data_IF_379241645031
#
_entry.id   IF_379241645031
#
_cell.length_a   1.000
_cell.length_b   1.000
_cell.length_c   1.000
_cell.angle_alpha   90.00
_cell.angle_beta   90.00
_cell.angle_gamma   90.00
#
_symmetry.space_group_name_H-M   'P 1'
#
loop_
_entity.id
_entity.type
_entity.pdbx_description
1 polymer ?
#
# COMPACT_ATOMS: atom_id res chain seq x y z
N UNK A 1 3.27 11.97 14.19
CA UNK A 1 2.20 12.92 15.36
C UNK A 1 1.40 12.49 15.97
N UNK A 2 1.19 12.72 17.45
CA UNK A 2 0.86 12.17 18.48
C UNK A 2 -0.45 11.93 17.87
N UNK A 3 -1.51 12.78 17.44
CA UNK A 3 -2.84 11.94 16.98
C UNK A 3 -2.78 11.11 15.67
N UNK A 4 -2.10 11.36 15.11
CA UNK A 4 -2.46 10.78 13.60
C UNK A 4 -1.82 9.38 14.00
N UNK A 5 -0.38 9.48 14.53
CA UNK A 5 0.06 8.39 14.46
C UNK A 5 -0.27 7.54 16.05
N UNK A 6 -1.54 7.50 16.76
CA UNK A 6 -1.65 7.15 18.35
C UNK A 6 -1.47 5.13 18.31
N UNK A 7 -1.24 4.96 16.90
CA UNK A 7 -0.91 3.31 16.74
C UNK A 7 0.89 2.71 17.33
N UNK A 8 1.61 3.91 17.38
CA UNK A 8 2.90 3.74 17.43
C UNK A 8 2.69 4.08 19.59
N UNK A 9 3.27 2.65 20.07
CA UNK A 9 2.68 2.58 21.37
C UNK A 9 4.34 3.08 21.76
N UNK A 10 4.84 2.95 23.25
CA UNK A 10 5.30 2.94 24.02
C UNK A 10 6.67 2.03 23.73
N UNK A 11 6.14 0.50 23.50
CA UNK A 11 6.91 -0.12 22.95
C UNK A 11 7.42 0.19 21.63
N UNK A 12 7.05 0.83 21.06
CA UNK A 12 7.54 1.46 19.76
C UNK A 12 8.18 2.58 19.70
N UNK A 13 8.59 3.15 20.66
CA UNK A 13 9.22 4.45 20.77
C UNK A 13 10.61 4.38 19.67
N UNK A 14 11.11 3.25 19.55
CA UNK A 14 12.22 3.22 18.55
C UNK A 14 12.03 4.09 17.29
N UNK A 15 11.05 4.03 16.57
CA UNK A 15 9.78 4.55 15.23
C UNK A 15 9.21 5.72 16.02
N UNK A 16 9.07 6.51 16.82
CA UNK A 16 8.45 7.37 17.15
C UNK A 16 9.83 8.34 17.15
N UNK A 17 9.86 8.52 15.82
CA UNK A 17 10.61 10.12 15.66
C UNK A 17 10.38 9.79 13.89
N UNK A 18 10.81 11.08 13.34
CA UNK A 18 10.97 11.39 11.63
C UNK A 18 11.74 10.86 11.47
N UNK A 19 11.61 10.31 9.99
CA UNK A 19 12.01 9.71 9.06
C UNK A 19 12.14 9.63 7.77
N UNK A 20 13.83 10.60 7.46
CA UNK A 20 13.66 11.83 6.42
C UNK A 20 13.99 10.47 5.31
N UNK A 21 13.89 11.40 4.11
CA UNK A 21 15.29 11.16 2.79
C UNK A 21 16.40 10.67 3.60
N UNK A 22 17.27 11.41 3.87
CA UNK A 22 18.36 11.53 4.32
C UNK A 22 18.84 10.23 5.06
N UNK A 23 17.62 9.98 6.07
CA UNK A 23 18.02 8.72 6.65
C UNK A 23 18.00 7.56 5.84
N UNK A 24 17.02 7.41 4.33
CA UNK A 24 17.29 6.46 4.00
C UNK A 24 18.25 5.76 3.32
N UNK A 25 18.79 7.08 2.29
CA UNK A 25 19.74 7.37 1.52
C UNK A 25 21.35 5.98 1.73
N UNK A 26 21.95 6.58 3.14
CA UNK A 26 22.87 5.19 3.20
C UNK A 26 22.50 3.91 3.77
N UNK A 27 21.04 3.71 3.91
CA UNK A 27 21.16 2.50 3.90
C UNK A 27 20.41 1.88 2.35
N UNK A 28 20.30 2.53 1.48
CA UNK A 28 20.27 2.19 0.11
C UNK A 28 21.09 2.33 -0.74
N UNK A 29 22.04 2.61 -0.22
CA UNK A 29 23.84 2.87 -0.62
C UNK A 29 24.29 1.24 0.06
N UNK A 30 24.24 1.22 0.82
CA UNK A 30 24.88 0.01 1.40
C UNK A 30 24.42 -1.55 1.31
N UNK A 31 23.12 -1.23 0.91
CA UNK A 31 22.21 -2.49 0.72
C UNK A 31 22.34 -2.79 -1.40
N UNK A 32 23.14 -1.72 -1.99
CA UNK A 32 23.05 -1.62 -3.06
C UNK A 32 21.75 -1.13 -4.05
N UNK A 33 21.16 -0.84 -3.30
CA UNK A 33 19.45 -0.50 -4.08
C UNK A 33 19.94 0.50 -5.14
N UNK A 34 19.42 0.65 -5.96
CA UNK A 34 18.97 1.83 -7.31
C UNK A 34 18.08 3.17 -6.50
N UNK A 35 17.26 2.73 -5.90
CA UNK A 35 16.02 4.17 -4.71
C UNK A 35 15.29 3.18 -4.40
N UNK A 36 14.29 4.33 -4.10
CA UNK A 36 12.85 3.67 -3.14
C UNK A 36 11.67 4.41 -4.15
N UNK A 37 10.49 3.68 -3.56
CA UNK A 37 9.03 4.27 -4.15
C UNK A 37 8.80 4.89 -2.78
N UNK A 38 8.32 5.94 -2.40
CA UNK A 38 7.87 6.33 -1.18
C UNK A 38 6.03 6.38 -1.24
N UNK A 39 5.72 5.81 0.01
CA UNK A 39 4.39 5.21 -0.24
C UNK A 39 3.49 5.80 0.97
N UNK A 40 2.50 6.38 1.08
CA UNK A 40 1.38 7.52 1.97
C UNK A 40 1.63 6.32 3.51
N UNK A 41 1.63 7.00 4.19
CA UNK A 41 1.22 6.86 5.33
C UNK A 41 -0.16 7.38 6.46
N UNK A 42 -0.37 8.98 5.44
CA UNK A 42 -1.33 9.10 6.02
C UNK A 42 -2.79 9.42 4.33
N UNK A 43 -4.12 9.58 5.30
CA UNK A 43 -5.16 9.47 4.14
C UNK A 43 -5.16 11.05 3.74
N UNK A 44 -4.28 11.78 3.13
CA UNK A 44 -5.02 13.02 2.85
C UNK A 44 -3.88 13.59 1.41
N UNK A 45 -4.27 14.26 1.11
CA UNK A 45 -3.60 15.05 -0.58
C UNK A 45 -2.68 15.73 -0.16
N UNK A 46 -2.53 16.03 1.10
CA UNK A 46 -1.74 16.70 1.90
C UNK A 46 -0.35 15.79 2.12
N UNK A 47 -0.44 14.55 2.59
CA UNK A 47 0.58 13.86 2.54
C UNK A 47 1.08 13.42 0.80
N UNK A 48 0.25 13.23 -0.09
CA UNK A 48 0.70 13.04 -1.52
C UNK A 48 1.44 14.58 -2.08
N UNK A 49 1.08 15.32 -1.76
CA UNK A 49 2.23 16.69 -2.01
C UNK A 49 3.58 16.94 -1.63
N UNK A 50 3.33 16.46 -0.30
CA UNK A 50 4.56 16.58 0.50
C UNK A 50 5.96 15.38 0.06
N UNK A 51 4.81 14.18 -0.33
CA UNK A 51 5.69 12.90 -1.17
C UNK A 51 6.56 13.15 -1.96
N UNK A 52 5.74 13.77 -2.76
CA UNK A 52 6.18 14.62 -4.57
C UNK A 52 7.06 15.59 -4.19
N UNK A 53 6.77 16.36 -3.28
CA UNK A 53 7.91 17.88 -3.04
C UNK A 53 9.44 16.69 -3.00
N UNK A 54 9.21 15.70 -1.72
CA UNK A 54 10.37 15.36 -1.04
C UNK A 54 10.86 14.60 -2.42
N UNK A 55 10.28 13.70 -2.95
CA UNK A 55 10.66 13.25 -4.16
C UNK A 55 11.22 13.79 -5.26
N UNK A 56 11.16 15.36 -5.53
CA UNK A 56 11.02 16.03 -6.53
C UNK A 56 12.85 16.56 -6.09
N UNK A 57 12.95 16.56 -5.03
CA UNK A 57 14.48 16.82 -4.56
C UNK A 57 15.53 16.13 -4.51
N UNK A 58 14.72 14.84 -4.59
CA UNK A 58 15.53 13.60 -4.50
C UNK A 58 15.64 12.21 -5.08
N UNK A 59 16.50 12.23 -6.07
CA UNK A 59 16.50 11.57 -7.32
C UNK A 59 16.57 10.04 -6.85
N UNK A 60 16.81 9.58 -5.60
CA UNK A 60 16.61 8.26 -5.48
C UNK A 60 14.92 7.94 -4.87
N UNK A 61 14.74 8.82 -4.71
CA UNK A 61 12.74 8.57 -4.55
C UNK A 61 12.65 8.33 -6.03
N UNK A 62 12.47 7.05 -6.33
CA UNK A 62 12.15 6.72 -8.32
C UNK A 62 10.58 7.08 -8.18
N UNK A 63 9.82 6.73 -7.18
CA UNK A 63 8.31 6.95 -7.43
C UNK A 63 7.24 7.69 -6.08
N UNK A 64 6.27 8.07 -6.16
CA UNK A 64 5.25 8.07 -5.27
C UNK A 64 4.23 7.13 -5.00
N UNK A 65 3.30 6.53 -4.54
CA UNK A 65 2.07 6.04 -4.24
C UNK A 65 1.22 6.93 -3.02
N UNK A 66 0.53 8.27 -3.50
CA UNK A 66 -0.26 8.98 -2.41
C UNK A 66 -1.41 8.45 -2.52
N UNK A 67 -2.38 9.17 -1.75
CA UNK A 67 -3.27 8.96 -1.54
C UNK A 67 -4.68 10.00 -2.27
N UNK A 68 -5.62 9.96 -2.39
CA UNK A 68 -6.75 11.07 -2.88
C UNK A 68 -8.43 10.03 -2.51
N UNK A 69 -9.08 10.42 -2.60
CA UNK A 69 -10.68 10.43 -1.97
C UNK A 69 -10.80 9.38 -3.27
N UNK A 70 -10.79 8.07 -3.63
CA UNK A 70 -11.57 7.99 -4.85
C UNK A 70 -13.10 7.75 -4.83
N UNK A 71 -14.02 7.95 -3.48
CA UNK A 71 -14.88 7.93 -3.44
C UNK A 71 -15.44 9.42 -3.49
N UNK A 72 -14.57 10.29 -3.77
CA UNK A 72 -15.33 12.07 -4.59
C UNK A 72 -15.91 12.10 -5.48
N UNK A 73 -16.93 13.11 -5.80
CA UNK A 73 -17.74 13.10 -6.37
C UNK A 73 -16.74 13.86 -7.74
N UNK A 74 -15.65 14.64 -7.30
CA UNK A 74 -14.98 15.15 -8.34
C UNK A 74 -13.61 14.16 -8.52
N UNK A 75 -13.19 13.42 -8.14
CA UNK A 75 -12.21 12.02 -8.36
C UNK A 75 -12.10 12.36 -9.68
N UNK A 76 -12.64 12.65 -11.24
CA UNK A 76 -11.88 12.76 -12.34
C UNK A 76 -10.82 14.20 -12.42
N UNK A 77 -11.40 15.56 -11.70
CA UNK A 77 -10.81 16.79 -12.33
C UNK A 77 -8.97 15.86 -11.03
N UNK A 78 -9.52 15.41 -10.06
CA UNK A 78 -8.10 15.17 -9.16
C UNK A 78 -7.31 14.68 -9.29
N UNK A 79 -7.87 13.21 -10.22
CA UNK A 79 -6.91 12.59 -10.93
C UNK A 79 -6.03 13.32 -12.34
N UNK A 80 -6.86 14.01 -12.62
CA UNK A 80 -6.73 14.85 -14.01
C UNK A 80 -5.19 15.77 -13.00
N UNK A 81 -5.51 16.29 -12.17
CA UNK A 81 -4.19 17.53 -11.67
C UNK A 81 -3.26 16.67 -11.23
N UNK A 82 -3.22 15.48 -10.28
CA UNK A 82 -2.33 14.46 -9.89
C UNK A 82 -1.27 13.82 -11.24
N UNK A 83 -2.46 13.50 -12.44
CA UNK A 83 -1.14 13.18 -13.80
C UNK A 83 -0.36 13.90 -14.00
N UNK A 84 0.02 15.31 -14.00
CA UNK A 84 1.02 16.30 -14.30
C UNK A 84 2.26 15.70 -13.61
N UNK A 85 2.30 14.85 -12.32
CA UNK A 85 3.31 14.68 -11.59
C UNK A 85 3.72 13.29 -12.15
N UNK A 86 5.21 13.32 -12.71
CA UNK A 86 5.53 12.48 -13.37
C UNK A 86 6.49 11.29 -12.06
N UNK A 87 6.13 11.24 -11.18
CA UNK A 87 7.28 10.43 -9.85
C UNK A 87 6.11 10.36 -9.41
N UNK A 88 4.51 10.62 -9.66
CA UNK A 88 3.33 9.57 -9.35
C UNK A 88 2.95 8.53 -9.83
N UNK A 89 2.79 6.93 -8.87
CA UNK A 89 2.84 6.09 -9.99
C UNK A 89 1.82 5.22 -9.84
N UNK A 90 1.07 5.79 -8.50
CA UNK A 90 -0.21 5.15 -7.77
C UNK A 90 -1.04 5.72 -6.43
N UNK A 91 -2.12 5.24 -5.96
CA UNK A 91 -2.82 5.42 -5.12
C UNK A 91 -3.09 4.51 -4.09
N UNK A 92 -3.25 4.33 -3.06
CA UNK A 92 -3.45 3.15 -1.69
C UNK A 92 -4.46 3.63 -0.94
N UNK A 93 -5.48 3.13 -0.31
CA UNK A 93 -6.08 3.53 0.65
C UNK A 93 -6.29 2.62 2.18
N UNK A 94 -5.94 3.16 3.07
CA UNK A 94 -5.50 1.98 4.25
C UNK A 94 -7.13 0.97 4.28
N UNK A 95 -7.40 0.32 3.47
CA UNK A 95 -8.56 -0.16 3.37
C UNK A 95 -8.66 -1.57 4.26
N UNK A 96 -7.55 -1.99 5.44
CA UNK A 96 -7.56 -2.79 6.48
C UNK A 96 -7.93 -2.02 7.61
N UNK A 97 -8.14 -0.69 7.84
CA UNK A 97 -8.86 0.44 8.62
C UNK A 97 -10.02 0.49 8.26
N UNK A 98 -10.83 0.17 7.68
CA UNK A 98 -12.27 0.05 7.15
C UNK A 98 -12.89 -0.66 7.82
N UNK A 99 -14.25 0.02 8.15
CA UNK A 99 -15.42 -0.76 9.31
C UNK A 99 -16.14 -1.24 8.34
N UNK A 100 -16.23 -0.99 6.77
CA UNK A 100 -17.02 -1.81 6.05
C UNK A 100 -15.71 -2.49 5.46
N UNK A 101 -15.90 -4.26 5.36
CA UNK A 101 -15.39 -5.13 4.86
C UNK A 101 -15.57 -5.11 3.37
N UNK A 102 -17.00 -4.60 2.93
CA UNK A 102 -17.06 -4.39 1.49
C UNK A 102 -16.78 -3.19 0.82
N UNK A 103 -15.97 -2.70 1.48
CA UNK A 103 -15.23 -0.83 1.20
C UNK A 103 -14.74 -1.21 -0.33
N UNK A 104 -14.03 -2.47 -0.88
CA UNK A 104 -13.34 -2.48 -2.35
C UNK A 104 -14.14 -2.73 -3.34
N UNK A 105 -15.13 -3.01 -2.89
CA UNK A 105 -16.32 -3.41 -4.04
C UNK A 105 -17.55 -2.66 -4.03
N UNK A 106 -17.78 -1.14 -3.06
CA UNK A 106 -18.60 -0.35 -3.29
C UNK A 106 -18.61 0.78 -4.44
N UNK A 107 -20.01 0.76 -4.79
CA UNK A 107 -20.13 1.35 -6.02
C UNK A 107 -19.39 2.70 -6.53
N UNK A 108 -18.97 3.66 -5.35
CA UNK A 108 -18.56 4.95 -5.54
C UNK A 108 -16.80 4.60 -5.66
N UNK A 109 -16.40 4.01 -4.68
CA UNK A 109 -14.86 3.55 -4.36
C UNK A 109 -14.70 2.74 -5.94
N UNK A 110 -15.35 1.75 -6.65
CA UNK A 110 -15.32 1.23 -8.08
C UNK A 110 -15.08 1.87 -8.86
N UNK A 111 -16.09 3.18 -8.99
CA UNK A 111 -16.30 4.06 -9.96
C UNK A 111 -14.86 5.06 -9.63
N UNK A 112 -14.22 5.33 -8.05
CA UNK A 112 -12.49 5.56 -8.65
C UNK A 112 -11.91 5.11 -9.14
N UNK A 113 -11.66 3.51 -9.07
CA UNK A 113 -10.99 2.43 -9.07
C UNK A 113 -10.76 2.59 -10.69
N UNK A 114 -12.24 2.92 -11.35
CA UNK A 114 -12.34 2.45 -13.32
C UNK A 114 -11.95 3.92 -13.62
N UNK A 115 -11.20 4.75 -13.11
CA UNK A 115 -10.39 5.93 -13.54
C UNK A 115 -9.02 6.45 -13.90
N UNK A 116 -8.55 5.60 -12.56
CA UNK A 116 -7.14 5.21 -12.15
C UNK A 116 -6.04 5.26 -13.98
N UNK A 117 -6.61 3.88 -14.31
CA UNK A 117 -6.45 3.17 -16.43
C UNK A 117 -6.43 5.11 -16.68
N UNK A 118 -7.26 5.49 -17.08
CA UNK A 118 -7.10 6.91 -18.01
C UNK A 118 -5.91 7.62 -17.79
N UNK A 119 -4.95 7.74 -16.49
CA UNK A 119 -3.93 8.58 -15.86
C UNK A 119 -2.57 7.25 -16.04
N UNK A 120 -2.61 6.23 -16.26
CA UNK A 120 -2.03 5.03 -16.09
C UNK A 120 -1.18 4.72 -14.48
N UNK A 121 -2.53 5.32 -13.74
CA UNK A 121 -1.97 5.21 -12.26
C UNK A 121 -2.33 3.55 -11.89
N UNK A 122 -1.55 3.08 -11.02
CA UNK A 122 -1.43 1.35 -10.08
C UNK A 122 -2.40 2.16 -8.74
N UNK A 123 -2.86 0.84 -8.39
CA UNK A 123 -3.54 0.92 -7.23
C UNK A 123 -2.99 -0.02 -5.77
N UNK A 124 -2.65 0.03 -4.92
CA UNK A 124 -1.84 -0.63 -3.76
C UNK A 124 -3.07 -1.09 -3.20
N UNK A 125 -3.15 -2.39 -2.65
CA UNK A 125 -3.89 -2.81 -1.94
C UNK A 125 -3.66 -3.08 -0.10
N UNK A 126 -3.83 -2.17 0.31
CA UNK A 126 -3.45 -2.61 1.87
C UNK A 126 -4.18 -2.98 2.43
N UNK A 127 -4.38 -4.56 3.00
CA UNK A 127 -5.58 -5.37 3.17
C UNK A 127 -4.82 -6.28 3.95
N UNK A 128 -6.01 -7.04 5.14
CA UNK A 128 -5.81 -8.57 5.62
C UNK A 128 -6.17 -9.40 4.95
N UNK A 129 -6.38 -10.37 5.54
CA UNK A 129 -6.42 -11.53 4.70
C UNK A 129 -8.39 -11.83 4.43
N UNK A 130 -8.88 -11.59 5.76
CA UNK A 130 -10.47 -11.29 5.31
C UNK A 130 -11.00 -10.58 4.49
N UNK A 131 -10.42 -9.91 3.29
CA UNK A 131 -10.32 -9.01 2.49
C UNK A 131 -9.83 -9.58 1.32
N UNK A 132 -9.16 -10.55 0.74
CA UNK A 132 -9.06 -10.87 -0.05
C UNK A 132 -10.17 -11.62 -1.32
N UNK A 133 -11.03 -11.86 -0.69
CA UNK A 133 -12.55 -12.07 -1.30
C UNK A 133 -12.78 -10.73 -2.25
N UNK A 134 -13.05 -10.11 -1.15
CA UNK A 134 -13.39 -8.86 -2.30
C UNK A 134 -12.39 -7.70 -2.94
N UNK A 135 -11.38 -8.19 -2.55
CA UNK A 135 -10.37 -8.01 -3.45
C UNK A 135 -9.77 -8.49 -4.69
N UNK A 136 -10.25 -10.09 -4.99
CA UNK A 136 -10.17 -10.31 -5.91
C UNK A 136 -11.63 -10.37 -6.85
N UNK A 137 -13.21 -10.01 -6.08
CA UNK A 137 -13.59 -9.32 -7.10
C UNK A 137 -13.58 -8.23 -7.72
N UNK A 138 -13.03 -7.00 -7.28
CA UNK A 138 -12.22 -6.45 -7.71
C UNK A 138 -11.73 -5.95 -8.76
N UNK A 139 -10.37 -6.98 -8.79
CA UNK A 139 -9.73 -7.30 -9.64
C UNK A 139 -10.25 -7.70 -10.62
N UNK A 140 -11.24 -8.71 -10.44
CA UNK A 140 -11.58 -9.30 -11.90
C UNK A 140 -12.81 -8.02 -12.49
N UNK A 141 -13.69 -7.13 -11.83
CA UNK A 141 -14.22 -6.19 -12.35
C UNK A 141 -13.03 -5.03 -13.00
N UNK A 142 -11.89 -5.01 -12.60
CA UNK A 142 -10.70 -4.19 -13.57
C UNK A 142 -9.58 -5.20 -13.85
N UNK A 143 -9.74 -5.59 -15.35
CA UNK A 143 -8.73 -6.56 -15.92
C UNK A 143 -7.52 -5.90 -16.51
N UNK A 144 -8.01 -4.64 -17.07
CA UNK A 144 -6.69 -3.58 -17.42
C UNK A 144 -6.25 -2.69 -16.03
N UNK A 145 -6.31 -2.64 -14.80
CA UNK A 145 -6.08 -1.96 -13.75
C UNK A 145 -5.16 -3.24 -13.05
N UNK A 146 -3.51 -1.94 -13.72
CA UNK A 146 -2.41 -2.92 -12.47
C UNK A 146 -3.03 -2.57 -11.06
N UNK A 147 -2.88 -3.65 -10.07
CA UNK A 147 -2.83 -3.95 -8.46
C UNK A 147 -2.10 -4.56 -8.09
N UNK A 148 -1.20 -4.00 -6.78
CA UNK A 148 -0.43 -4.09 -6.34
C UNK A 148 -0.70 -4.48 -4.85
N UNK A 149 -0.57 -5.81 -4.37
CA UNK A 149 -0.94 -6.36 -2.73
C UNK A 149 -0.06 -5.88 -1.99
N UNK A 150 0.13 -5.00 -0.75
CA UNK A 150 1.05 -4.60 0.55
C UNK A 150 1.10 -5.67 1.25
N UNK A 151 2.64 -6.17 1.18
CA UNK A 151 2.73 -7.22 2.10
C UNK A 151 2.13 -8.79 2.26
N UNK A 152 1.72 -8.89 1.09
CA UNK A 152 1.31 -10.25 0.97
C UNK A 152 -0.48 -10.57 1.52
N UNK A 153 -0.68 -9.21 1.81
CA UNK A 153 -2.31 -9.35 2.25
C UNK A 153 -1.48 -9.68 3.83
N UNK A 154 -0.61 -9.75 4.26
CA UNK A 154 -0.72 -9.12 5.65
C UNK A 154 -0.83 -10.95 6.53
N UNK A 155 -0.66 -12.22 6.28
CA UNK A 155 -0.82 -13.43 6.82
C UNK A 155 -0.32 -13.33 8.48
N UNK A 156 -1.40 -14.00 9.17
CA UNK A 156 -0.82 -14.14 10.14
C UNK A 156 -0.18 -15.31 10.84
N UNK A 157 0.81 -14.82 11.00
CA UNK A 157 2.11 -15.49 11.37
C UNK A 157 1.91 -15.93 12.87
N UNK A 158 1.12 -15.82 13.94
CA UNK A 158 0.70 -15.93 15.35
C UNK A 158 0.07 -17.21 15.16
N UNK A 159 -0.88 -17.29 14.36
CA UNK A 159 -1.67 -18.06 14.48
C UNK A 159 -1.58 -19.49 13.66
N UNK A 160 -0.37 -19.86 13.41
CA UNK A 160 -0.17 -21.18 12.08
C UNK A 160 -1.45 -21.62 11.32
N UNK A 161 -2.17 -21.14 11.14
CA UNK A 161 -3.68 -20.75 10.34
C UNK A 161 -3.46 -20.47 8.60
N UNK A 162 -2.65 -20.91 7.85
CA UNK A 162 -2.50 -20.21 6.71
C UNK A 162 -3.66 -20.47 5.42
N UNK A 163 -4.92 -21.32 5.72
CA UNK A 163 -5.56 -22.29 4.61
C UNK A 163 -6.18 -20.87 4.11
N UNK A 164 -6.97 -20.36 5.10
CA UNK A 164 -7.90 -19.20 3.90
C UNK A 164 -7.14 -18.33 3.32
N UNK A 165 -5.90 -17.69 3.56
CA UNK A 165 -5.19 -16.86 3.53
C UNK A 165 -4.24 -17.34 1.93
N UNK A 166 -3.92 -18.42 2.15
CA UNK A 166 -3.31 -19.05 0.70
C UNK A 166 -4.04 -19.31 -0.26
N UNK A 167 -5.88 -19.93 0.17
CA UNK A 167 -6.59 -20.17 -0.50
C UNK A 167 -6.71 -18.82 -1.79
N UNK A 168 -6.82 -17.70 -0.62
CA UNK A 168 -7.23 -16.35 -1.30
C UNK A 168 -6.12 -15.41 -2.20
N UNK A 169 -4.56 -15.49 -1.83
CA UNK A 169 -3.50 -15.61 -2.86
C UNK A 169 -3.79 -16.49 -3.66
N UNK A 170 -3.66 -17.56 -3.78
CA UNK A 170 -3.84 -18.49 -4.73
C UNK A 170 -4.58 -17.71 -6.12
N UNK A 171 -5.60 -17.81 -5.36
CA UNK A 171 -6.54 -17.68 -6.27
C UNK A 171 -6.74 -15.85 -6.80
N UNK A 172 -6.33 -14.66 -6.47
CA UNK A 172 -6.18 -13.47 -7.12
C UNK A 172 -4.83 -13.42 -7.96
N UNK A 173 -3.95 -14.01 -7.72
CA UNK A 173 -2.55 -14.50 -8.20
C UNK A 173 -3.09 -15.15 -9.86
N UNK A 174 -3.93 -15.47 -10.01
CA UNK A 174 -3.98 -16.00 -11.12
C UNK A 174 -4.16 -14.58 -12.45
N UNK A 175 -4.74 -13.40 -11.45
CA UNK A 175 -4.83 -12.26 -13.03
C UNK A 175 -3.46 -11.65 -13.01
N UNK A 176 -3.51 -11.53 -14.23
CA UNK A 176 -2.32 -11.16 -14.81
C UNK A 176 -2.17 -9.70 -14.45
N UNK A 177 -2.68 -8.57 -14.07
CA UNK A 177 -2.79 -7.40 -13.45
C UNK A 177 -2.30 -7.37 -12.05
N UNK A 178 -1.78 -8.83 -11.38
CA UNK A 178 -1.93 -8.09 -9.93
C UNK A 178 -0.31 -8.38 -9.47
N UNK A 179 0.23 -7.68 -8.97
CA UNK A 179 1.75 -7.78 -8.45
C UNK A 179 1.69 -7.90 -6.82
N UNK A 180 2.61 -8.37 -5.96
CA UNK A 180 2.87 -8.43 -5.01
C UNK A 180 4.12 -8.01 -4.22
N UNK A 181 3.89 -7.02 -3.03
CA UNK A 181 5.41 -6.59 -2.41
C UNK A 181 5.53 -7.96 -1.46
N UNK A 182 7.03 -8.37 -1.68
CA UNK A 182 7.20 -9.45 -0.44
C UNK A 182 7.98 -8.25 0.29
N UNK A 183 7.19 -8.13 1.36
CA UNK A 183 7.77 -7.18 2.70
C UNK A 183 6.30 -7.29 3.88
N UNK A 184 7.00 -6.64 5.11
CA UNK A 184 6.31 -6.78 5.87
C UNK A 184 6.06 -7.90 7.05
N UNK A 185 6.54 -9.08 6.64
CA UNK A 185 6.21 -10.18 7.15
C UNK A 185 6.65 -10.25 8.86
N UNK A 186 7.90 -9.59 9.10
CA UNK A 186 7.91 -9.47 10.63
C UNK A 186 6.88 -8.39 11.42
N UNK A 187 6.42 -7.85 10.73
CA UNK A 187 4.99 -7.23 11.72
C UNK A 187 3.84 -7.66 11.74
N UNK A 188 3.41 -8.74 11.48
CA UNK A 188 2.31 -9.81 11.11
C UNK A 188 3.33 -11.14 12.45
N UNK A 189 4.84 -11.02 12.68
CA UNK A 189 5.23 -12.21 13.33
C UNK A 189 4.94 -11.96 15.18
N UNK A 190 5.75 -12.74 16.12
CA UNK A 190 5.77 -12.70 17.50
C UNK A 190 7.46 -11.07 16.98
N UNK A 191 6.85 -10.36 17.63
CA UNK A 191 7.97 -9.11 17.56
C UNK A 191 9.57 -9.52 18.17
N UNK A 192 9.17 -10.06 19.04
CA UNK A 192 10.35 -10.67 20.48
C UNK A 192 10.93 -12.06 20.39
N UNK A 193 10.15 -13.01 19.20
CA UNK A 193 10.63 -14.26 19.51
C UNK A 193 10.82 -14.91 17.85
N UNK A 194 10.64 -14.25 17.25
CA UNK A 194 10.68 -14.40 15.28
C UNK A 194 12.10 -15.07 14.87
N UNK A 195 11.72 -16.25 14.03
CA UNK A 195 12.90 -16.75 13.36
C UNK A 195 12.55 -16.41 11.72
N UNK A 196 13.53 -16.90 11.36
CA UNK A 196 13.86 -16.84 9.66
C UNK A 196 12.78 -17.71 9.24
N UNK A 197 12.69 -19.22 9.86
CA UNK A 197 12.52 -20.40 9.57
C UNK A 197 10.81 -20.06 9.58
N UNK A 198 10.13 -19.36 10.48
CA UNK A 198 8.41 -18.74 10.85
C UNK A 198 8.25 -18.27 9.15
N UNK A 199 8.75 -17.77 8.14
CA UNK A 199 8.67 -17.16 6.81
C UNK A 199 8.97 -18.13 5.62
N UNK A 200 9.01 -19.72 5.89
CA UNK A 200 9.39 -20.56 5.08
C UNK A 200 7.82 -21.40 4.64
N UNK A 201 6.82 -20.63 4.84
CA UNK A 201 5.36 -21.37 4.94
C UNK A 201 5.30 -22.12 2.79
#
# INVERSE_FOLDING_TARGET
HPIKDAWITLEMKVIQRDFMPVDLLPLLQANNFDGAVAVQADQSEMETDFLLELASQNDYIKGVVGWIDLCAENISERLAYYAGFKKLKGFRHIVQAEPDENFLIRPDFCNGISQLMNHQFTYDLLIFPRHLYYANALVEKFPSQPFVIDHLAKPDFKKEDYKEWEKGIRTIARHKNVYCKISGLVTEADWRNWRAQDFTY
#
